data_IF_652033837770
#
_entry.id   IF_652033837770
#
_cell.length_a   1.000
_cell.length_b   1.000
_cell.length_c   1.000
_cell.angle_alpha   90.00
_cell.angle_beta   90.00
_cell.angle_gamma   90.00
#
_symmetry.space_group_name_H-M   'P 1'
#
loop_
_entity.id
_entity.type
_entity.pdbx_description
1 polymer ?
#
# COMPACT_ATOMS: atom_id res chain seq x y z
N UNK A 1 44.73 19.01 39.92
CA UNK A 1 43.87 19.62 39.21
C UNK A 1 44.14 19.54 37.70
N UNK A 2 43.73 18.75 37.52
CA UNK A 2 43.65 18.16 35.87
C UNK A 2 42.14 18.07 35.12
N UNK A 3 41.88 19.79 34.98
CA UNK A 3 40.29 19.82 34.62
C UNK A 3 40.64 19.70 33.01
N UNK A 4 39.46 18.75 32.56
CA UNK A 4 38.85 19.00 31.40
C UNK A 4 40.08 18.08 30.16
N UNK A 5 40.15 17.09 30.17
CA UNK A 5 40.28 16.46 28.66
C UNK A 5 38.81 16.34 27.75
N UNK A 6 38.57 17.68 27.14
CA UNK A 6 37.07 17.54 26.18
C UNK A 6 37.31 16.68 25.37
N UNK A 7 36.79 15.45 25.20
CA UNK A 7 36.83 14.93 23.69
C UNK A 7 35.71 15.09 22.92
N UNK A 8 36.02 15.90 21.14
CA UNK A 8 35.11 16.72 20.52
C UNK A 8 34.34 15.76 20.75
N UNK A 9 34.19 14.68 20.56
CA UNK A 9 32.80 14.02 20.29
C UNK A 9 31.96 14.04 21.26
N UNK A 10 31.88 14.69 22.26
CA UNK A 10 31.61 14.92 24.03
C UNK A 10 30.54 16.13 24.40
N UNK A 11 30.56 17.03 23.39
CA UNK A 11 30.29 18.06 23.79
C UNK A 11 28.84 18.11 25.29
N UNK A 12 28.30 16.77 25.02
CA UNK A 12 27.24 17.13 25.91
C UNK A 12 27.46 16.63 27.19
N UNK A 13 28.31 15.52 27.70
CA UNK A 13 29.07 15.04 28.96
C UNK A 13 29.59 16.50 29.54
N UNK A 14 30.13 17.30 28.67
CA UNK A 14 30.62 18.91 29.38
C UNK A 14 29.80 19.17 29.72
N UNK A 15 28.68 19.73 29.36
CA UNK A 15 27.99 20.14 29.95
C UNK A 15 26.78 19.87 30.63
N UNK A 16 26.83 18.59 31.21
CA UNK A 16 26.30 18.11 32.06
C UNK A 16 27.23 18.00 33.63
N UNK A 17 28.32 18.48 33.34
CA UNK A 17 29.40 18.97 34.56
C UNK A 17 29.20 20.18 35.10
N UNK A 18 28.84 21.58 34.45
CA UNK A 18 28.82 22.74 34.72
C UNK A 18 27.95 22.88 35.00
N UNK A 19 26.38 22.33 35.01
CA UNK A 19 24.95 22.84 36.08
C UNK A 19 24.23 22.09 36.44
N UNK A 20 24.13 21.79 37.62
CA UNK A 20 23.15 20.61 38.22
C UNK A 20 21.38 20.35 38.38
N UNK A 21 21.39 20.90 36.87
CA UNK A 21 20.25 20.60 36.50
C UNK A 21 19.83 19.47 35.68
N UNK A 22 19.39 18.60 36.58
CA UNK A 22 18.36 17.42 36.09
C UNK A 22 17.99 17.10 35.55
N UNK A 23 18.40 16.41 34.24
CA UNK A 23 18.04 16.39 32.63
C UNK A 23 16.64 15.72 32.58
N UNK A 24 16.21 16.54 31.86
CA UNK A 24 14.28 15.77 31.59
C UNK A 24 14.21 15.61 30.00
N UNK A 25 13.03 15.34 30.11
CA UNK A 25 12.66 15.08 28.25
C UNK A 25 12.30 16.56 28.01
N UNK A 26 12.40 16.61 27.04
CA UNK A 26 12.36 18.45 26.01
C UNK A 26 10.62 18.13 26.24
N UNK A 27 9.72 16.96 26.20
CA UNK A 27 8.75 17.16 25.44
C UNK A 27 7.52 16.58 27.03
N UNK A 28 7.87 15.97 27.76
CA UNK A 28 6.90 15.48 28.94
C UNK A 28 7.77 16.18 30.41
N UNK A 29 8.59 16.50 30.18
CA UNK A 29 9.76 17.09 31.49
C UNK A 29 9.88 15.56 32.61
N UNK A 30 9.59 14.35 31.97
CA UNK A 30 10.13 13.16 33.20
C UNK A 30 11.36 13.32 33.22
N UNK A 31 12.04 13.10 34.61
CA UNK A 31 13.48 12.75 34.77
C UNK A 31 14.10 11.28 34.69
N UNK A 32 13.08 10.70 34.27
CA UNK A 32 13.40 9.10 34.31
C UNK A 32 13.10 8.32 33.12
N UNK A 33 14.26 7.44 33.02
CA UNK A 33 14.49 6.59 31.66
C UNK A 33 14.79 7.34 30.62
N UNK A 34 15.46 7.78 30.55
CA UNK A 34 15.89 9.48 29.79
C UNK A 34 17.14 9.14 28.60
N UNK A 35 17.07 9.14 27.31
CA UNK A 35 17.63 9.45 25.94
C UNK A 35 17.80 10.19 25.35
N UNK A 36 19.61 10.62 25.48
CA UNK A 36 19.70 11.32 24.18
C UNK A 36 20.13 11.15 22.93
N UNK A 37 19.59 11.42 21.43
CA UNK A 37 19.97 11.77 20.27
C UNK A 37 21.59 12.07 20.42
N UNK A 38 22.38 11.01 19.99
CA UNK A 38 23.81 11.55 19.75
C UNK A 38 24.53 11.98 18.52
N UNK A 39 23.39 12.27 17.80
CA UNK A 39 23.55 13.26 16.35
C UNK A 39 23.06 14.54 17.09
N UNK A 40 22.03 15.00 17.12
CA UNK A 40 21.58 16.40 17.39
C UNK A 40 21.17 16.92 18.93
N UNK A 41 21.58 16.17 19.94
CA UNK A 41 21.38 16.39 21.25
C UNK A 41 19.92 16.29 22.15
N UNK A 42 19.33 16.24 21.29
CA UNK A 42 17.62 15.81 21.79
C UNK A 42 17.44 14.90 22.75
N UNK A 43 17.13 15.60 24.15
CA UNK A 43 16.89 14.50 25.22
C UNK A 43 15.29 13.98 25.22
N UNK A 44 14.73 12.62 25.09
CA UNK A 44 13.40 12.35 25.13
C UNK A 44 13.73 11.01 26.22
N UNK A 45 12.47 10.41 26.63
CA UNK A 45 12.34 9.52 27.25
C UNK A 45 12.05 8.21 26.39
N UNK A 46 12.20 7.27 27.01
CA UNK A 46 12.71 6.17 26.50
C UNK A 46 11.34 5.42 26.41
N UNK A 47 11.50 4.12 25.61
CA UNK A 47 9.75 2.90 24.96
C UNK A 47 9.15 2.65 26.57
N UNK A 48 9.70 2.82 27.95
CA UNK A 48 8.70 2.16 29.03
C UNK A 48 8.44 2.94 29.95
N UNK A 49 8.32 4.60 28.83
CA UNK A 49 7.95 5.86 29.01
C UNK A 49 6.81 6.20 28.27
N UNK A 50 6.58 7.49 27.36
CA UNK A 50 6.22 7.66 26.65
C UNK A 50 7.06 7.65 24.74
N UNK A 51 8.14 6.95 25.16
CA UNK A 51 8.76 7.07 23.36
C UNK A 51 9.08 8.10 23.30
N UNK A 52 9.39 9.82 23.61
CA UNK A 52 9.84 10.39 22.57
C UNK A 52 11.09 10.49 22.44
N UNK A 53 11.82 9.53 22.78
CA UNK A 53 13.17 8.83 21.90
C UNK A 53 13.06 8.52 20.71
N UNK A 54 12.14 7.10 20.48
CA UNK A 54 11.82 6.89 19.71
C UNK A 54 11.20 7.52 18.33
N UNK A 55 10.30 8.30 19.05
CA UNK A 55 9.35 9.20 17.80
C UNK A 55 10.40 10.19 17.38
N UNK A 56 11.56 10.68 18.22
CA UNK A 56 12.55 11.28 17.61
C UNK A 56 12.72 10.83 16.62
N UNK A 57 13.49 10.04 16.69
CA UNK A 57 14.25 8.85 15.60
C UNK A 57 13.45 8.81 14.36
N UNK A 58 12.32 8.52 14.22
CA UNK A 58 11.12 8.26 13.12
C UNK A 58 11.14 9.54 12.16
N UNK A 59 10.70 10.44 13.29
CA UNK A 59 10.70 11.94 12.46
C UNK A 59 12.06 12.59 11.84
N UNK A 60 12.82 12.12 12.50
CA UNK A 60 14.50 12.79 12.05
C UNK A 60 15.07 11.89 11.39
N UNK A 61 15.20 10.54 11.36
CA UNK A 61 16.25 9.64 11.06
C UNK A 61 17.36 9.81 11.76
N UNK A 62 17.45 10.43 12.79
CA UNK A 62 18.30 10.27 14.11
C UNK A 62 18.69 8.35 14.47
N UNK A 63 19.40 7.73 14.13
CA UNK A 63 19.32 6.39 14.40
C UNK A 63 20.21 6.32 15.84
N UNK A 64 20.63 7.39 16.57
CA UNK A 64 21.45 6.63 17.50
C UNK A 64 21.33 7.35 18.78
N UNK A 65 20.72 6.88 19.91
CA UNK A 65 20.71 7.40 21.08
C UNK A 65 21.37 6.82 22.25
N UNK A 66 21.81 7.58 23.65
CA UNK A 66 22.48 6.60 24.44
C UNK A 66 21.37 6.97 25.52
N UNK A 67 21.96 6.16 26.17
CA UNK A 67 20.94 5.51 27.82
C UNK A 67 21.85 6.50 28.67
N UNK A 68 21.18 7.68 28.96
CA UNK A 68 21.85 7.98 30.59
C UNK A 68 22.33 7.56 31.61
N UNK A 69 21.47 6.02 31.97
CA UNK A 69 21.47 5.89 33.08
C UNK A 69 22.50 4.25 33.28
N UNK A 70 22.50 3.74 31.15
CA UNK A 70 23.33 2.63 31.29
C UNK A 70 24.73 3.05 30.45
N UNK A 71 24.73 4.09 30.30
CA UNK A 71 25.74 4.90 29.36
C UNK A 71 26.00 3.95 27.93
N UNK A 72 24.82 3.16 27.54
CA UNK A 72 24.97 2.31 26.70
C UNK A 72 24.52 2.85 24.87
N UNK A 73 25.11 3.35 24.04
CA UNK A 73 24.16 3.66 23.10
C UNK A 73 23.48 2.71 22.09
N UNK A 74 22.21 2.66 22.50
CA UNK A 74 21.33 1.96 21.29
C UNK A 74 20.84 2.30 19.63
N UNK A 75 20.91 1.15 18.57
CA UNK A 75 21.10 1.25 17.40
C UNK A 75 19.22 1.21 16.87
N UNK A 76 19.00 1.90 16.91
CA UNK A 76 17.05 2.07 16.31
C UNK A 76 16.96 1.30 15.06
N UNK A 77 17.50 1.15 13.74
CA UNK A 77 18.06 0.33 12.60
C UNK A 77 18.24 -1.28 12.58
N UNK A 78 19.42 -1.18 13.67
CA UNK A 78 19.50 -2.89 13.77
C UNK A 78 19.34 -3.26 14.96
N UNK A 79 18.06 -2.27 15.34
CA UNK A 79 17.60 -2.93 17.08
C UNK A 79 18.32 -3.67 18.33
N UNK A 80 19.54 -2.86 18.36
CA UNK A 80 20.10 -3.55 19.43
C UNK A 80 21.52 -2.75 19.82
N UNK A 81 21.92 -3.19 20.79
CA UNK A 81 23.23 -2.43 21.84
C UNK A 81 24.24 -1.54 20.91
N UNK A 82 24.96 -1.77 20.41
CA UNK A 82 25.90 -0.95 19.93
C UNK A 82 27.33 -1.49 20.59
N UNK A 83 27.83 -2.43 20.40
CA UNK A 83 28.88 -2.95 21.08
C UNK A 83 30.00 -2.26 20.88
N UNK A 84 30.98 -1.15 22.04
CA UNK A 84 31.77 -0.14 22.26
C UNK A 84 32.99 -1.25 21.88
N UNK A 85 33.66 -0.70 20.65
CA UNK A 85 34.81 -0.94 20.23
C UNK A 85 35.61 -0.26 21.15
N UNK A 86 35.64 0.05 22.57
CA UNK A 86 36.64 1.07 22.82
C UNK A 86 37.45 0.07 23.92
N UNK A 87 38.58 -0.46 22.80
CA UNK A 87 40.23 -0.60 23.52
C UNK A 87 40.41 0.75 24.03
N UNK A 88 40.18 1.50 24.82
CA UNK A 88 40.57 2.61 25.53
C UNK A 88 41.63 1.15 26.62
N UNK A 89 43.03 1.98 25.96
CA UNK A 89 44.18 1.26 26.58
C UNK A 89 44.48 1.48 28.43
N UNK A 90 44.20 0.42 28.64
CA UNK A 90 44.86 0.35 30.23
C UNK A 90 45.36 -1.66 29.98
N UNK A 91 47.03 -1.30 29.59
CA UNK A 91 47.55 -2.20 30.38
C UNK A 91 48.36 -3.39 29.39
N UNK A 92 48.88 -3.15 28.51
CA UNK A 92 49.55 -4.31 27.61
C UNK A 92 50.89 -3.49 28.70
N UNK A 93 51.55 -4.21 29.71
CA UNK A 93 52.62 -4.82 30.31
C UNK A 93 53.84 -4.87 28.95
N UNK A 94 54.32 -4.25 28.32
CA UNK A 94 55.19 -4.70 27.37
C UNK A 94 56.51 -5.13 28.25
N UNK A 95 56.55 -6.57 28.62
CA UNK A 95 57.86 -7.52 28.99
C UNK A 95 58.69 -7.54 28.06
N UNK A 96 59.17 -6.31 27.55
CA UNK A 96 60.67 -6.32 26.57
C UNK A 96 61.54 -6.85 28.08
N UNK A 97 61.91 -8.38 28.30
CA UNK A 97 62.97 -8.44 29.40
C UNK A 97 64.21 -7.86 28.39
N UNK A 98 64.80 -6.98 27.97
CA UNK A 98 66.23 -6.56 27.87
C UNK A 98 66.64 -6.54 29.08
N UNK A 99 67.47 -7.55 29.86
CA UNK A 99 68.17 -7.06 31.01
C UNK A 99 69.32 -6.95 31.29
N UNK A 100 70.02 -5.58 30.17
CA UNK A 100 71.31 -4.80 30.35
C UNK A 100 71.13 -4.35 31.89
N UNK A 101 72.53 -4.96 32.53
CA UNK A 101 72.85 -4.75 33.51
C UNK A 101 73.58 -3.75 33.62
N UNK A 102 73.42 -2.72 34.52
CA UNK A 102 74.32 -1.53 34.57
C UNK A 102 74.77 -1.58 36.34
N UNK A 103 76.11 -1.94 36.22
CA UNK A 103 76.30 -1.64 37.60
C UNK A 103 77.86 -2.00 37.35
N UNK A 104 79.18 -1.37 37.63
CA UNK A 104 80.62 -1.43 37.30
C UNK A 104 81.14 -1.86 39.06
N UNK A 105 81.14 -3.31 39.32
CA UNK A 105 81.37 -4.03 40.64
C UNK A 105 80.56 -4.47 41.72
N UNK A 106 80.21 -5.69 41.19
CA UNK A 106 79.74 -6.81 42.12
C UNK A 106 79.83 -8.15 41.20
N UNK A 107 80.30 -9.40 42.05
CA UNK A 107 81.01 -10.45 41.48
C UNK A 107 79.63 -11.54 41.21
N UNK A 108 79.34 -11.14 39.80
CA UNK A 108 78.43 -11.67 38.72
C UNK A 108 79.09 -13.22 38.80
N UNK A 109 78.40 -14.37 39.68
CA UNK A 109 78.97 -15.79 39.57
C UNK A 109 78.24 -16.78 38.52
N UNK A 110 77.91 -15.96 38.10
CA UNK A 110 76.53 -17.03 36.18
C UNK A 110 77.14 -16.43 35.10
N UNK A 111 77.84 -16.04 34.90
CA UNK A 111 78.60 -15.60 33.55
C UNK A 111 79.04 -16.90 32.97
N UNK A 112 78.65 -17.87 33.02
CA UNK A 112 79.89 -19.35 32.65
C UNK A 112 79.21 -18.89 31.26
N UNK A 113 79.95 -18.38 30.06
CA UNK A 113 80.20 -19.37 28.97
C UNK A 113 81.32 -20.84 28.97
N UNK A 114 80.37 -21.88 29.00
CA UNK A 114 81.18 -22.90 29.00
C UNK A 114 80.21 -23.81 27.77
N UNK A 115 81.52 -24.03 27.28
CA UNK A 115 81.07 -24.86 26.04
C UNK A 115 80.57 -26.81 26.26
N UNK A 116 79.76 -26.75 26.51
CA UNK A 116 79.19 -28.24 26.21
C UNK A 116 77.58 -28.13 26.08
N UNK A 117 77.33 -27.78 25.09
CA UNK A 117 76.40 -27.81 24.37
C UNK A 117 75.84 -28.86 24.20
N UNK A 118 75.61 -30.09 23.98
CA UNK A 118 75.02 -31.25 23.59
C UNK A 118 73.95 -31.75 24.32
N UNK A 119 74.23 -31.74 25.44
CA UNK A 119 73.38 -32.78 26.74
C UNK A 119 72.11 -31.68 27.06
N UNK A 120 72.16 -30.54 26.81
CA UNK A 120 70.94 -29.27 27.01
C UNK A 120 70.29 -29.18 25.56
N UNK A 121 70.99 -29.33 24.37
CA UNK A 121 69.81 -29.04 23.55
C UNK A 121 69.46 -30.32 22.85
N UNK A 122 69.61 -31.50 23.29
CA UNK A 122 68.92 -32.60 22.78
C UNK A 122 68.07 -32.54 24.35
N UNK A 123 67.78 -32.49 25.54
CA UNK A 123 67.09 -32.28 26.42
C UNK A 123 65.76 -31.30 26.09
N UNK A 124 65.95 -29.99 25.67
CA UNK A 124 65.36 -29.41 24.97
C UNK A 124 64.70 -29.35 23.62
N UNK A 125 65.34 -30.36 22.71
CA UNK A 125 65.13 -30.97 21.48
C UNK A 125 64.01 -31.97 21.49
N UNK A 126 63.95 -32.65 22.31
CA UNK A 126 63.30 -33.35 22.87
C UNK A 126 61.72 -33.06 23.85
N UNK A 127 61.81 -31.78 24.18
CA UNK A 127 60.63 -30.83 25.39
C UNK A 127 60.07 -30.40 23.88
N UNK A 128 60.47 -29.81 22.96
CA UNK A 128 60.17 -29.16 21.69
C UNK A 128 59.24 -30.16 21.10
N UNK A 129 59.53 -30.93 20.67
CA UNK A 129 59.06 -32.58 19.90
C UNK A 129 57.86 -33.00 20.83
N UNK A 130 58.27 -32.76 21.99
CA UNK A 130 56.48 -33.51 23.19
C UNK A 130 55.52 -32.40 23.13
N UNK A 131 56.11 -31.13 23.23
CA UNK A 131 55.58 -29.87 23.12
C UNK A 131 54.65 -29.36 21.64
N UNK A 132 55.63 -30.03 20.41
CA UNK A 132 54.75 -30.08 18.81
C UNK A 132 53.64 -31.40 18.79
N UNK A 133 53.56 -32.36 19.19
CA UNK A 133 52.99 -33.27 19.40
C UNK A 133 51.84 -33.28 20.06
N UNK A 134 51.98 -32.69 21.38
CA UNK A 134 50.99 -32.13 22.13
C UNK A 134 49.87 -30.93 21.18
N UNK A 135 50.21 -29.71 20.98
CA UNK A 135 50.00 -28.86 19.60
C UNK A 135 49.18 -29.75 18.77
N UNK A 136 49.46 -30.61 17.86
CA UNK A 136 49.40 -31.35 17.15
C UNK A 136 48.12 -32.02 17.43
N UNK A 137 48.17 -32.66 18.56
CA UNK A 137 46.80 -33.30 19.37
C UNK A 137 45.70 -32.40 19.66
N UNK A 138 45.93 -31.36 20.03
CA UNK A 138 44.89 -30.49 20.93
C UNK A 138 44.73 -29.18 19.61
N UNK A 139 45.38 -28.90 18.29
CA UNK A 139 44.35 -28.23 16.92
C UNK A 139 43.79 -29.55 16.40
N UNK A 140 43.76 -30.67 16.44
CA UNK A 140 43.32 -31.77 16.30
C UNK A 140 41.87 -31.87 16.89
N UNK A 141 41.94 -31.89 18.21
CA UNK A 141 40.50 -31.94 19.43
C UNK A 141 40.17 -30.63 18.77
N UNK A 142 40.69 -29.49 18.55
CA UNK A 142 39.41 -28.11 18.28
C UNK A 142 39.21 -28.34 17.28
N UNK A 143 39.85 -28.95 16.01
CA UNK A 143 39.41 -28.73 14.96
C UNK A 143 37.98 -29.99 14.92
N UNK A 144 38.41 -30.82 15.25
CA UNK A 144 36.61 -32.14 15.84
C UNK A 144 35.76 -31.44 16.48
N UNK A 145 36.43 -30.65 17.07
CA UNK A 145 35.22 -29.79 18.12
C UNK A 145 34.25 -29.01 16.89
N UNK A 146 34.77 -27.91 16.01
CA UNK A 146 34.61 -26.90 15.46
C UNK A 146 33.91 -27.49 14.53
N UNK A 147 33.94 -28.68 14.19
CA UNK A 147 33.10 -29.71 12.45
C UNK A 147 31.92 -30.16 13.35
N UNK A 148 31.60 -30.21 15.15
CA UNK A 148 30.82 -30.62 15.64
C UNK A 148 29.87 -29.68 15.81
N UNK A 149 30.09 -28.76 16.15
CA UNK A 149 29.42 -27.50 16.59
C UNK A 149 28.71 -26.83 15.31
N UNK A 150 29.88 -26.92 14.29
CA UNK A 150 29.64 -26.25 12.54
C UNK A 150 27.88 -27.00 12.34
N UNK A 151 28.55 -28.47 12.56
CA UNK A 151 27.41 -29.43 11.88
C UNK A 151 25.97 -29.15 12.46
N UNK A 152 26.60 -29.11 14.11
CA UNK A 152 25.09 -28.81 14.93
C UNK A 152 24.57 -27.28 14.40
N UNK A 153 25.18 -26.47 13.82
CA UNK A 153 24.63 -24.94 13.62
C UNK A 153 23.86 -25.00 12.15
N UNK A 154 24.94 -25.61 11.43
CA UNK A 154 23.83 -26.17 9.85
C UNK A 154 22.57 -26.48 9.95
N UNK A 155 22.69 -27.47 10.98
CA UNK A 155 21.45 -28.34 11.28
C UNK A 155 20.42 -27.26 11.62
N UNK A 156 20.44 -26.93 12.39
CA UNK A 156 19.88 -26.55 13.26
C UNK A 156 19.42 -24.60 12.42
N UNK A 157 19.65 -24.62 11.70
CA UNK A 157 19.72 -23.45 10.60
C UNK A 157 19.20 -24.11 9.59
N UNK A 158 19.13 -25.56 9.05
CA UNK A 158 18.21 -26.09 7.85
C UNK A 158 16.64 -26.25 8.32
N UNK A 159 16.90 -27.18 9.73
CA UNK A 159 15.02 -27.12 10.40
C UNK A 159 14.45 -25.84 10.46
N UNK A 160 15.22 -24.58 10.99
CA UNK A 160 14.45 -23.32 10.49
C UNK A 160 13.98 -22.63 9.62
N UNK A 161 14.84 -23.13 8.56
CA UNK A 161 15.03 -22.55 7.20
C UNK A 161 13.31 -23.69 6.57
N UNK A 162 13.21 -24.71 7.04
CA UNK A 162 12.61 -25.88 6.36
C UNK A 162 11.45 -25.55 7.23
N UNK A 163 11.60 -25.36 8.37
CA UNK A 163 9.69 -24.52 9.43
C UNK A 163 9.54 -23.30 8.36
N UNK A 164 10.65 -22.16 8.51
CA UNK A 164 10.23 -21.33 7.76
C UNK A 164 9.35 -21.53 6.62
N UNK A 165 10.20 -22.43 5.59
CA UNK A 165 9.85 -22.98 4.25
C UNK A 165 7.98 -23.37 4.46
N UNK A 166 7.67 -24.28 4.90
CA UNK A 166 6.20 -24.93 5.21
C UNK A 166 5.65 -24.19 6.15
N UNK A 167 5.62 -23.07 6.52
CA UNK A 167 5.11 -21.99 7.55
C UNK A 167 4.27 -21.14 6.21
N UNK A 168 5.70 -20.58 4.91
CA UNK A 168 4.95 -20.01 3.98
C UNK A 168 4.41 -20.44 3.17
N UNK A 169 5.04 -21.64 2.49
CA UNK A 169 4.18 -22.92 1.87
C UNK A 169 2.66 -22.67 2.15
N UNK A 170 2.28 -22.56 3.46
CA UNK A 170 0.89 -22.81 4.01
C UNK A 170 0.17 -21.62 4.11
N UNK A 171 0.60 -20.78 4.46
CA UNK A 171 0.31 -19.44 4.10
C UNK A 171 0.09 -18.89 2.76
N UNK A 172 0.53 -18.87 1.84
CA UNK A 172 0.59 -18.69 0.75
C UNK A 172 -0.94 -19.95 -0.26
N UNK A 173 -0.81 -20.96 0.31
CA UNK A 173 -1.65 -21.90 -0.48
C UNK A 173 -3.06 -21.54 0.56
N UNK A 174 -3.18 -21.23 1.79
CA UNK A 174 -4.19 -20.38 2.30
C UNK A 174 -4.82 -19.25 2.06
N UNK A 175 -3.98 -18.67 1.62
CA UNK A 175 -4.57 -17.01 0.77
C UNK A 175 -4.79 -17.12 -0.96
N UNK A 176 -4.24 -18.33 -1.15
CA UNK A 176 -4.84 -18.77 -2.80
C UNK A 176 -6.08 -19.13 -2.77
N UNK A 177 -6.00 -19.91 -1.84
CA UNK A 177 -8.03 -20.71 -1.93
C UNK A 177 -8.51 -19.58 -1.39
N UNK A 178 -8.32 -18.82 -0.39
CA UNK A 178 -9.02 -17.69 -0.19
C UNK A 178 -9.38 -16.87 -1.83
N UNK A 179 -8.42 -16.03 -2.21
CA UNK A 179 -8.42 -15.65 -3.36
C UNK A 179 -9.38 -15.81 -4.43
N UNK A 180 -9.14 -17.52 -4.77
CA UNK A 180 -9.97 -18.22 -5.88
C UNK A 180 -11.35 -18.39 -5.36
N UNK A 181 -12.01 -18.79 -4.25
CA UNK A 181 -13.21 -18.59 -3.82
C UNK A 181 -14.08 -16.65 -3.48
N UNK A 182 -13.00 -16.03 -3.41
CA UNK A 182 -13.44 -14.57 -3.61
C UNK A 182 -13.40 -14.41 -5.40
N UNK A 183 -12.87 -15.04 -6.10
CA UNK A 183 -13.44 -14.71 -7.42
C UNK A 183 -14.07 -15.31 -7.76
N UNK A 184 -14.48 -16.83 -7.22
CA UNK A 184 -15.78 -17.43 -7.86
C UNK A 184 -17.08 -16.81 -7.24
N UNK A 185 -17.00 -16.25 -6.16
CA UNK A 185 -18.31 -15.44 -5.69
C UNK A 185 -18.33 -14.10 -6.56
N UNK A 186 -16.91 -13.46 -6.45
CA UNK A 186 -17.83 -12.02 -7.45
C UNK A 186 -17.80 -12.35 -9.23
N UNK A 187 -17.57 -13.39 -9.39
CA UNK A 187 -18.15 -14.16 -10.62
C UNK A 187 -19.60 -14.51 -10.95
N UNK A 188 -20.15 -15.16 -9.56
CA UNK A 188 -21.71 -15.58 -9.36
C UNK A 188 -22.53 -14.22 -9.19
N UNK A 189 -21.79 -13.12 -7.95
CA UNK A 189 -22.52 -11.85 -8.52
C UNK A 189 -23.11 -10.82 -9.53
N UNK A 190 -21.49 -11.16 -10.52
CA UNK A 190 -21.39 -10.14 -11.73
C UNK A 190 -22.19 -11.33 -12.44
N UNK A 191 -22.80 -12.37 -12.57
CA UNK A 191 -23.65 -12.99 -13.47
C UNK A 191 -25.38 -12.78 -12.95
N UNK A 192 -25.20 -12.91 -12.07
CA UNK A 192 -26.64 -12.41 -11.05
C UNK A 192 -26.78 -10.87 -12.31
N UNK A 193 -26.06 -10.00 -11.58
CA UNK A 193 -26.45 -8.67 -11.88
C UNK A 193 -26.67 -8.49 -13.22
N UNK A 194 -25.75 -9.22 -14.41
CA UNK A 194 -25.50 -9.25 -15.56
C UNK A 194 -27.20 -9.69 -15.86
N UNK A 195 -27.81 -10.79 -15.15
CA UNK A 195 -29.12 -11.43 -15.53
C UNK A 195 -30.20 -10.52 -15.26
N UNK A 196 -30.15 -9.87 -14.15
CA UNK A 196 -31.31 -9.10 -13.71
C UNK A 196 -30.66 -7.64 -14.27
N UNK A 197 -29.93 -7.16 -15.05
CA UNK A 197 -29.93 -6.01 -15.45
C UNK A 197 -30.32 -6.18 -17.35
N UNK A 198 -30.32 -7.60 -17.69
CA UNK A 198 -31.00 -7.70 -19.01
C UNK A 198 -32.69 -8.04 -18.44
N UNK A 199 -32.68 -8.69 -17.78
CA UNK A 199 -34.37 -8.73 -17.76
C UNK A 199 -35.31 -6.94 -17.16
N UNK A 200 -34.32 -6.17 -16.35
CA UNK A 200 -34.32 -4.77 -16.75
C UNK A 200 -34.89 -3.99 -17.78
N UNK A 201 -33.39 -4.31 -18.73
CA UNK A 201 -33.00 -3.69 -19.84
C UNK A 201 -34.80 -3.87 -21.03
N UNK A 202 -34.73 -5.18 -20.93
CA UNK A 202 -36.06 -5.82 -22.19
C UNK A 202 -36.97 -5.38 -20.96
N UNK A 203 -37.60 -5.42 -20.15
CA UNK A 203 -38.71 -4.76 -19.95
C UNK A 203 -38.67 -3.47 -20.23
N UNK A 204 -37.71 -2.65 -19.30
CA UNK A 204 -37.72 -1.27 -20.03
C UNK A 204 -37.95 -1.13 -21.93
N UNK A 205 -37.50 -1.28 -22.56
CA UNK A 205 -37.64 -1.73 -24.20
C UNK A 205 -39.41 -2.15 -24.38
N UNK A 206 -39.62 -2.99 -23.62
CA UNK A 206 -41.38 -3.21 -23.90
C UNK A 206 -42.00 -2.07 -23.20
N UNK A 207 -41.64 -1.40 -22.07
CA UNK A 207 -42.89 -0.32 -22.02
C UNK A 207 -42.34 1.21 -23.15
N UNK A 208 -40.96 1.26 -22.95
CA UNK A 208 -40.75 2.08 -24.43
C UNK A 208 -41.42 2.04 -25.53
N UNK A 209 -41.52 0.70 -26.28
CA UNK A 209 -42.53 0.50 -27.44
C UNK A 209 -44.06 0.49 -27.09
N UNK A 210 -44.50 0.35 -25.63
CA UNK A 210 -45.60 0.79 -25.25
C UNK A 210 -46.11 1.92 -25.20
N UNK A 211 -45.49 2.41 -24.66
CA UNK A 211 -45.80 4.27 -24.52
C UNK A 211 -45.41 4.45 -26.15
N UNK A 212 -44.86 4.51 -26.98
CA UNK A 212 -44.36 4.98 -28.13
C UNK A 212 -45.74 4.54 -28.71
N UNK A 213 -46.38 3.24 -29.01
CA UNK A 213 -47.48 2.82 -29.62
C UNK A 213 -48.88 3.13 -29.24
N UNK A 214 -48.68 4.29 -27.80
CA UNK A 214 -49.76 4.64 -27.33
C UNK A 214 -49.92 6.04 -27.78
N UNK A 215 -48.84 6.85 -27.95
CA UNK A 215 -48.46 8.07 -28.10
C UNK A 215 -48.66 8.32 -30.08
N UNK A 216 -48.11 7.10 -30.67
CA UNK A 216 -48.86 7.20 -32.25
C UNK A 216 -50.23 7.30 -32.33
N UNK A 217 -50.99 6.34 -31.58
CA UNK A 217 -52.34 6.13 -31.71
C UNK A 217 -53.02 7.34 -31.35
N UNK A 218 -52.72 7.79 -30.61
CA UNK A 218 -53.36 9.26 -29.64
C UNK A 218 -53.62 10.26 -30.34
N UNK A 219 -51.73 10.18 -30.95
CA UNK A 219 -51.58 11.20 -32.61
C UNK A 219 -52.81 11.26 -33.87
N UNK A 220 -52.66 9.98 -33.87
CA UNK A 220 -54.11 9.62 -34.82
C UNK A 220 -55.17 9.87 -34.55
N UNK A 221 -55.85 9.65 -33.33
CA UNK A 221 -57.23 10.16 -33.20
C UNK A 221 -57.14 11.40 -32.58
N UNK A 222 -56.28 12.56 -32.39
CA UNK A 222 -56.10 13.60 -32.13
C UNK A 222 -56.29 14.15 -34.14
N UNK A 223 -55.50 13.90 -34.80
CA UNK A 223 -55.23 14.42 -36.30
C UNK A 223 -56.52 13.94 -36.73
N UNK A 224 -57.71 12.70 -36.64
CA UNK A 224 -58.73 12.38 -37.20
C UNK A 224 -59.96 13.66 -36.75
N UNK A 225 -59.79 13.58 -35.14
CA UNK A 225 -61.00 14.80 -34.87
C UNK A 225 -60.15 16.07 -35.22
N UNK A 226 -58.92 16.82 -35.22
CA UNK A 226 -58.86 17.68 -36.02
C UNK A 226 -59.62 17.90 -37.80
N UNK A 227 -59.18 17.03 -38.49
CA UNK A 227 -59.96 16.85 -39.79
C UNK A 227 -61.20 16.77 -39.86
N UNK A 228 -61.67 16.23 -39.00
CA UNK A 228 -63.14 16.36 -38.68
C UNK A 228 -64.00 17.94 -38.14
N UNK A 229 -63.35 18.24 -37.38
CA UNK A 229 -63.55 19.79 -36.99
C UNK A 229 -63.34 20.44 -38.00
N UNK A 230 -62.09 20.70 -38.80
CA UNK A 230 -62.06 20.97 -40.48
C UNK A 230 -63.07 21.14 -41.28
N UNK A 231 -63.81 20.29 -40.99
CA UNK A 231 -65.05 19.46 -42.01
C UNK A 231 -66.08 20.25 -41.56
N UNK A 232 -66.43 19.98 -40.45
CA UNK A 232 -67.50 20.69 -40.05
C UNK A 232 -67.50 22.23 -39.72
N UNK A 233 -66.19 22.94 -39.48
CA UNK A 233 -66.07 24.27 -39.69
C UNK A 233 -66.48 24.55 -41.33
N UNK A 234 -66.03 23.90 -42.44
CA UNK A 234 -66.31 24.26 -43.85
C UNK A 234 -68.18 24.22 -43.94
N UNK A 235 -68.69 22.91 -43.87
CA UNK A 235 -69.70 23.19 -43.50
C UNK A 235 -70.72 24.11 -43.20
N UNK A 236 -70.40 24.64 -41.96
CA UNK A 236 -70.84 26.11 -40.99
C UNK A 236 -70.95 26.81 -41.76
N UNK A 237 -69.38 27.13 -42.61
CA UNK A 237 -68.86 28.54 -43.16
C UNK A 237 -70.06 28.56 -44.41
N UNK A 238 -70.30 27.31 -44.91
CA UNK A 238 -71.36 27.05 -46.50
C UNK A 238 -72.49 27.53 -45.81
N UNK A 239 -73.03 27.22 -44.40
CA UNK A 239 -74.47 27.20 -44.39
C UNK A 239 -74.91 28.77 -44.09
N UNK A 240 -73.31 28.77 -43.36
CA UNK A 240 -73.79 30.64 -43.09
C UNK A 240 -74.04 31.21 -44.61
N UNK A 241 -72.87 31.12 -45.55
CA UNK A 241 -73.04 31.72 -46.79
C UNK A 241 -74.39 31.53 -47.15
N UNK A 242 -74.78 29.99 -47.10
CA UNK A 242 -76.92 30.04 -47.84
C UNK A 242 -77.86 30.72 -47.14
N UNK A 243 -77.76 31.30 -45.71
CA UNK A 243 -78.60 31.95 -45.23
C UNK A 243 -78.55 33.16 -45.25
N UNK A 244 -76.73 33.78 -45.27
CA UNK A 244 -76.48 34.72 -45.80
C UNK A 244 -77.23 35.47 -47.19
N UNK A 245 -77.17 34.81 -48.02
CA UNK A 245 -77.74 34.89 -49.67
C UNK A 245 -79.46 34.69 -49.82
N UNK A 246 -79.93 33.94 -48.65
CA UNK A 246 -81.22 33.91 -48.54
C UNK A 246 -81.56 35.17 -48.16
N UNK A 247 -80.90 35.66 -47.05
CA UNK A 247 -81.28 36.84 -46.39
C UNK A 247 -81.30 37.74 -47.10
N UNK A 248 -80.23 38.16 -48.25
CA UNK A 248 -79.97 39.47 -48.85
C UNK A 248 -81.02 39.11 -50.31
N UNK A 249 -80.99 38.26 -50.46
CA UNK A 249 -82.61 38.19 -51.77
C UNK A 249 -83.57 38.29 -50.76
N UNK A 250 -84.14 38.16 -49.31
CA UNK A 250 -85.18 38.38 -49.06
C UNK A 250 -85.34 40.03 -48.38
N UNK A 251 -84.38 41.02 -48.75
CA UNK A 251 -84.13 42.47 -48.15
C UNK A 251 -84.04 43.18 -49.78
N UNK A 252 -83.77 42.24 -51.00
CA UNK A 252 -83.67 42.78 -52.10
C UNK A 252 -85.12 42.88 -52.96
N UNK A 253 -86.12 43.77 -52.91
CA UNK A 253 -87.65 43.96 -53.60
C UNK A 253 -87.67 43.57 -54.83
N UNK A 254 -87.69 42.30 -54.67
CA UNK A 254 -88.38 41.51 -55.79
C UNK A 254 -88.86 40.31 -55.30
N UNK A 255 -89.92 40.00 -53.99
CA UNK A 255 -90.30 38.96 -53.30
C UNK A 255 -91.59 37.80 -54.01
N UNK A 256 -92.18 38.51 -55.20
CA UNK A 256 -92.97 37.42 -55.59
C UNK A 256 -93.05 36.54 -57.07
N UNK A 257 -91.64 36.82 -57.48
CA UNK A 257 -91.38 35.95 -58.79
C UNK A 257 -90.32 34.46 -58.63
N UNK A 258 -89.79 34.32 -57.52
CA UNK A 258 -89.61 33.06 -57.60
C UNK A 258 -90.03 32.02 -56.70
N UNK A 259 -91.32 31.17 -56.39
CA UNK A 259 -92.12 30.81 -55.84
C UNK A 259 -92.27 29.65 -57.02
N UNK A 260 -90.86 29.03 -57.26
CA UNK A 260 -90.98 27.75 -58.32
C UNK A 260 -89.55 27.10 -59.07
N UNK A 261 -89.17 27.62 -58.36
CA UNK A 261 -87.24 26.73 -58.47
C UNK A 261 -87.19 25.93 -57.38
N UNK A 262 -87.56 24.43 -57.72
CA UNK A 262 -86.99 24.03 -57.42
C UNK A 262 -85.35 23.01 -57.32
N UNK A 263 -84.39 23.40 -56.14
CA UNK A 263 -83.19 22.98 -56.28
C UNK A 263 -83.18 22.16 -55.79
N UNK A 264 -82.50 20.83 -56.72
CA UNK A 264 -82.39 19.63 -56.37
C UNK A 264 -80.99 19.57 -55.86
N UNK A 265 -80.15 18.48 -55.18
CA UNK A 265 -79.01 18.92 -54.52
C UNK A 265 -78.26 17.78 -55.54
N UNK A 266 -77.27 18.57 -56.61
CA UNK A 266 -76.67 17.96 -56.69
C UNK A 266 -75.86 16.84 -56.23
N UNK A 267 -75.86 15.76 -56.55
CA UNK A 267 -75.05 14.52 -55.73
C UNK A 267 -73.72 14.47 -56.09
N UNK A 268 -72.48 14.92 -55.51
CA UNK A 268 -71.01 14.76 -55.89
C UNK A 268 -70.61 12.73 -55.63
N UNK A 269 -70.62 12.57 -56.69
CA UNK A 269 -69.97 11.01 -57.09
C UNK A 269 -69.05 10.58 -55.77
N UNK A 270 -69.16 9.32 -55.62
CA UNK A 270 -68.15 8.91 -55.10
C UNK A 270 -66.45 8.73 -55.90
N UNK A 271 -66.02 9.26 -55.56
CA UNK A 271 -64.26 8.86 -56.63
C UNK A 271 -63.41 7.77 -56.05
N UNK A 272 -63.70 6.63 -56.44
CA UNK A 272 -63.11 5.18 -56.23
C UNK A 272 -61.53 5.53 -56.67
N UNK A 273 -61.06 5.79 -56.10
CA UNK A 273 -58.87 5.67 -56.20
C UNK A 273 -59.01 4.14 -55.79
N UNK A 274 -58.73 3.57 -57.25
CA UNK A 274 -57.79 2.29 -57.12
C UNK A 274 -56.35 2.44 -57.08
N UNK A 275 -55.28 1.95 -56.07
CA UNK A 275 -54.58 2.50 -55.74
C UNK A 275 -54.06 1.37 -55.63
N UNK A 276 -53.24 0.20 -56.62
CA UNK A 276 -52.18 -0.33 -56.63
C UNK A 276 -51.62 -1.74 -55.17
N UNK A 277 -51.83 -2.71 -55.26
CA UNK A 277 -50.67 -3.74 -54.51
C UNK A 277 -49.46 -3.34 -55.32
N UNK A 278 -47.96 -3.15 -54.34
CA UNK A 278 -46.83 -3.51 -54.55
C UNK A 278 -46.63 -4.65 -53.64
N UNK A 279 -46.35 -5.60 -53.49
CA UNK A 279 -45.00 -6.60 -53.69
C UNK A 279 -43.87 -5.95 -53.46
N UNK A 280 -42.96 -5.56 -52.37
CA UNK A 280 -41.70 -6.35 -52.47
C UNK A 280 -41.32 -6.39 -50.70
N UNK A 281 -40.82 -7.77 -50.76
CA UNK A 281 -39.72 -8.61 -49.40
C UNK A 281 -38.64 -7.47 -50.02
N UNK A 282 -38.26 -7.58 -48.57
CA UNK A 282 -37.28 -7.33 -47.85
C UNK A 282 -36.45 -7.96 -46.10
N UNK A 283 -36.39 -9.35 -46.37
CA UNK A 283 -36.04 -9.94 -45.21
C UNK A 283 -33.89 -9.78 -45.51
N UNK A 284 -33.63 -9.35 -44.31
CA UNK A 284 -31.91 -8.75 -44.37
C UNK A 284 -31.57 -9.66 -43.16
N UNK A 285 -30.84 -10.45 -42.72
CA UNK A 285 -30.15 -11.07 -41.75
C UNK A 285 -29.12 -9.70 -41.46
N UNK A 286 -29.05 -9.86 -40.18
CA UNK A 286 -27.98 -10.17 -39.40
C UNK A 286 -28.32 -10.18 -38.38
#
# INVERSE_FOLDING_TARGET
>A
MWVSSSCPVCQFCQKLSEAPTNPTCSVCQTSENLWICVICGFVGCGRYKEGHSIRHWKGTQHCYSLDLETQRVWDYVGDSYVHRLNHSKSDVKHAKFSSKCEYPGDNCVNCMHDDSDMGGVMFSSKADTIVDEYNRLLASQLETQREYYEALLSDAKKEREHHISVAVDKTINDKLQELQLKLENTMLEKKKVAEMNEKLTKSQDVWRQTVKGIEERERAQLKLKDDMILDLEEQIKDFRYSIKLQKSIAKSSHADDLKGGMLVPLAMESDSGKGKRSSRTSKRRN
#
